data_IF_602646381086
#
_entry.id   IF_602646381086
#
_cell.length_a   1.000
_cell.length_b   1.000
_cell.length_c   1.000
_cell.angle_alpha   90.00
_cell.angle_beta   90.00
_cell.angle_gamma   90.00
#
_symmetry.space_group_name_H-M   'P 1'
#
loop_
_entity.id
_entity.type
_entity.pdbx_description
1 polymer ?
#
# COMPACT_ATOMS: atom_id res chain seq x y z
N UNK A 1 14.23 7.15 -9.90
CA UNK A 1 15.72 7.72 -10.97
C UNK A 1 15.27 9.22 -10.35
N UNK A 2 17.02 9.29 -9.93
CA UNK A 2 17.36 10.63 -9.90
C UNK A 2 17.92 10.98 -11.53
N UNK A 3 17.86 12.20 -12.07
CA UNK A 3 17.96 12.51 -13.15
C UNK A 3 19.61 13.47 -13.22
N UNK A 4 20.44 12.29 -13.50
CA UNK A 4 21.90 12.58 -13.10
C UNK A 4 22.17 13.50 -14.31
N UNK A 5 21.38 14.19 -15.65
CA UNK A 5 21.88 15.44 -15.96
C UNK A 5 21.89 16.89 -15.29
N UNK A 6 20.36 16.96 -14.79
CA UNK A 6 20.79 18.02 -13.66
C UNK A 6 21.27 17.62 -12.81
N UNK A 7 21.35 16.69 -12.25
CA UNK A 7 22.61 16.87 -10.93
C UNK A 7 24.00 17.10 -11.04
N UNK A 8 24.11 17.28 -12.55
CA UNK A 8 26.17 17.72 -13.08
C UNK A 8 25.95 18.91 -13.14
N UNK A 9 24.61 19.49 -14.05
CA UNK A 9 24.15 21.16 -13.65
C UNK A 9 24.08 21.71 -12.14
N UNK A 10 23.66 21.35 -11.49
CA UNK A 10 23.72 21.01 -10.57
C UNK A 10 25.11 21.58 -9.34
N UNK A 11 25.93 20.93 -10.17
CA UNK A 11 27.92 20.78 -9.29
C UNK A 11 27.58 19.26 -8.16
N UNK A 12 26.44 18.88 -8.14
CA UNK A 12 26.48 17.80 -7.20
C UNK A 12 27.18 16.44 -7.27
N UNK A 13 27.02 16.03 -8.97
CA UNK A 13 27.62 15.11 -9.39
C UNK A 13 28.68 15.54 -10.48
N UNK A 14 29.62 14.74 -10.75
CA UNK A 14 30.88 15.04 -11.37
C UNK A 14 30.86 14.54 -13.19
N UNK A 15 30.98 15.38 -13.68
CA UNK A 15 30.87 15.02 -15.36
C UNK A 15 32.14 14.34 -15.76
N UNK A 16 33.07 13.97 -15.53
CA UNK A 16 33.99 12.85 -15.99
C UNK A 16 33.39 11.65 -15.40
N UNK A 17 32.88 11.49 -14.16
CA UNK A 17 32.31 9.98 -14.03
C UNK A 17 31.12 9.82 -14.84
N UNK A 18 30.42 10.59 -15.29
CA UNK A 18 29.03 10.16 -15.88
C UNK A 18 29.50 9.68 -17.19
N UNK A 19 30.75 10.73 -18.15
CA UNK A 19 30.80 10.58 -19.13
C UNK A 19 31.96 9.03 -19.19
N UNK A 20 32.49 8.47 -18.10
CA UNK A 20 32.57 7.05 -18.17
C UNK A 20 31.46 6.40 -17.74
N UNK A 21 30.25 6.55 -17.09
CA UNK A 21 29.32 5.40 -16.86
C UNK A 21 28.53 5.28 -17.97
N UNK A 22 28.43 6.45 -18.81
CA UNK A 22 27.25 6.63 -19.46
C UNK A 22 27.71 6.00 -20.87
N UNK A 23 28.44 5.04 -21.13
CA UNK A 23 28.97 4.64 -22.54
C UNK A 23 27.55 3.63 -23.04
N UNK A 24 26.75 2.98 -22.52
CA UNK A 24 25.32 2.39 -22.71
C UNK A 24 24.51 2.28 -21.49
N UNK A 25 23.20 3.41 -22.37
CA UNK A 25 22.42 3.74 -21.20
C UNK A 25 21.33 3.10 -21.34
N UNK A 26 20.37 2.55 -20.10
CA UNK A 26 19.40 1.23 -20.42
C UNK A 26 17.96 2.13 -19.78
N UNK A 27 17.46 2.55 -20.41
CA UNK A 27 16.24 2.97 -19.98
C UNK A 27 15.41 1.69 -19.16
N UNK A 28 15.24 1.73 -18.52
CA UNK A 28 13.91 0.76 -17.90
C UNK A 28 12.80 1.71 -17.48
N UNK A 29 11.69 1.21 -18.35
CA UNK A 29 10.85 2.18 -18.34
C UNK A 29 9.82 1.11 -17.30
N UNK A 30 9.25 1.93 -16.17
CA UNK A 30 8.24 1.87 -14.99
C UNK A 30 6.87 0.82 -15.19
N UNK A 31 6.93 -0.01 -14.03
CA UNK A 31 6.22 -1.01 -14.21
C UNK A 31 5.11 -0.82 -15.04
N UNK A 32 3.90 0.40 -14.35
CA UNK A 32 2.81 1.03 -14.90
C UNK A 32 3.01 0.76 -16.62
N UNK A 33 4.08 1.26 -17.53
CA UNK A 33 4.17 1.23 -18.90
C UNK A 33 4.23 -0.89 -19.17
N UNK A 34 4.46 -1.48 -18.38
CA UNK A 34 4.24 -3.09 -18.63
C UNK A 34 3.70 -3.53 -18.04
N UNK A 35 2.50 -3.24 -17.68
CA UNK A 35 1.38 -4.03 -17.01
C UNK A 35 1.22 -5.57 -17.51
N UNK A 36 1.73 -5.91 -18.57
CA UNK A 36 1.28 -7.56 -19.29
C UNK A 36 2.42 -8.20 -18.55
N UNK A 37 3.25 -7.49 -17.74
CA UNK A 37 4.49 -8.34 -17.55
C UNK A 37 4.36 -8.71 -15.48
N UNK A 38 3.07 -8.03 -15.10
CA UNK A 38 2.78 -7.80 -13.69
C UNK A 38 2.04 -9.63 -13.69
N UNK A 39 1.55 -10.20 -13.82
CA UNK A 39 1.36 -11.68 -13.56
C UNK A 39 2.60 -12.66 -13.53
N UNK A 40 3.24 -12.43 -14.97
CA UNK A 40 4.73 -13.24 -14.64
C UNK A 40 5.69 -12.58 -13.65
N UNK A 41 5.47 -11.86 -13.41
CA UNK A 41 6.76 -10.90 -12.14
C UNK A 41 6.43 -11.29 -10.86
N UNK A 42 4.62 -11.43 -10.34
CA UNK A 42 4.00 -11.88 -9.04
C UNK A 42 4.21 -13.69 -8.75
N UNK A 43 4.31 -14.28 -9.94
CA UNK A 43 4.41 -15.86 -10.08
C UNK A 43 5.92 -15.47 -9.58
N UNK A 44 6.85 -14.91 -10.52
CA UNK A 44 8.21 -15.32 -10.24
C UNK A 44 8.42 -14.99 -8.21
N UNK A 45 7.83 -13.52 -8.14
CA UNK A 45 8.41 -13.55 -6.67
C UNK A 45 7.50 -14.59 -5.56
N UNK A 46 6.51 -15.01 -5.95
CA UNK A 46 6.02 -15.86 -5.15
C UNK A 46 6.68 -17.56 -4.95
N UNK A 47 7.31 -17.65 -5.96
CA UNK A 47 8.29 -19.19 -5.97
C UNK A 47 9.62 -19.11 -5.73
N UNK A 48 10.20 -17.65 -5.54
CA UNK A 48 11.47 -17.23 -4.57
C UNK A 48 10.89 -17.60 -3.20
N UNK A 49 10.04 -16.25 -2.80
CA UNK A 49 9.69 -16.83 -1.58
C UNK A 49 9.58 -18.11 -1.15
N UNK A 50 8.58 -19.45 -2.00
CA UNK A 50 8.46 -20.49 -1.48
C UNK A 50 9.58 -21.34 -1.32
N UNK A 51 10.88 -20.83 -2.25
CA UNK A 51 12.78 -21.44 -1.72
C UNK A 51 13.23 -21.10 -0.62
N UNK A 52 12.79 -19.50 -0.24
CA UNK A 52 13.68 -18.86 0.66
C UNK A 52 13.05 -18.52 2.06
N UNK A 53 11.97 -19.11 1.88
CA UNK A 53 10.77 -19.15 3.13
C UNK A 53 9.91 -20.01 3.65
N UNK A 54 10.02 -21.10 2.79
CA UNK A 54 9.32 -22.80 2.94
C UNK A 54 8.15 -22.31 3.06
N UNK A 55 7.58 -21.36 3.11
CA UNK A 55 5.86 -21.17 2.43
C UNK A 55 5.26 -22.26 2.04
N UNK A 56 3.79 -22.43 2.17
CA UNK A 56 3.16 -22.91 1.58
C UNK A 56 1.73 -21.93 0.57
N UNK A 57 1.99 -21.29 0.32
CA UNK A 57 1.43 -20.38 -0.96
C UNK A 57 0.92 -21.18 -1.92
N UNK A 58 0.19 -21.57 -2.70
CA UNK A 58 0.45 -22.72 -3.94
C UNK A 58 -0.07 -21.38 -4.62
N UNK A 59 -0.83 -20.27 -4.63
CA UNK A 59 -1.29 -19.37 -5.89
C UNK A 59 -1.77 -18.48 -5.66
N UNK A 60 -1.82 -17.27 -5.92
CA UNK A 60 -2.42 -15.60 -5.98
C UNK A 60 -3.62 -15.81 -7.03
N UNK A 61 -4.85 -15.55 -6.21
CA UNK A 61 -6.48 -15.67 -6.72
C UNK A 61 -6.09 -14.74 -8.08
N UNK A 62 -7.16 -14.93 -8.83
CA UNK A 62 -7.13 -14.48 -10.22
C UNK A 62 -8.13 -13.06 -9.50
N UNK A 63 -8.52 -12.70 -8.77
CA UNK A 63 -9.59 -11.51 -8.53
C UNK A 63 -8.04 -10.53 -7.63
N UNK A 64 -7.21 -10.94 -6.72
CA UNK A 64 -6.09 -10.65 -6.27
C UNK A 64 -5.28 -10.16 -7.76
N UNK A 65 -4.76 -10.69 -8.33
CA UNK A 65 -3.84 -10.80 -9.38
C UNK A 65 -5.02 -9.03 -10.46
N UNK A 66 -5.94 -9.44 -10.80
CA UNK A 66 -6.73 -8.46 -11.40
C UNK A 66 -6.10 -7.03 -11.09
N UNK A 67 -6.72 -7.00 -9.55
CA UNK A 67 -6.07 -5.68 -9.02
C UNK A 67 -4.81 -5.36 -9.44
N UNK A 68 -4.21 -6.34 -8.66
CA UNK A 68 -2.39 -6.27 -8.98
C UNK A 68 -2.27 -5.52 -10.25
N UNK A 69 -2.86 -6.02 -11.27
CA UNK A 69 -2.94 -5.30 -12.54
C UNK A 69 -3.72 -4.25 -12.91
N UNK A 70 -4.26 -3.67 -12.39
CA UNK A 70 -5.20 -2.58 -12.44
C UNK A 70 -4.67 -1.38 -11.74
N UNK A 71 -3.68 -1.66 -10.78
CA UNK A 71 -2.86 -0.70 -9.84
C UNK A 71 -1.93 -0.03 -10.72
N UNK A 72 -2.00 1.31 -10.58
CA UNK A 72 -1.06 2.17 -11.01
C UNK A 72 0.20 2.56 -9.85
N UNK A 73 1.33 1.33 -10.33
CA UNK A 73 1.86 1.34 -9.63
C UNK A 73 3.32 2.39 -9.83
N UNK A 74 2.95 3.63 -7.82
CA UNK A 74 4.27 4.15 -8.30
C UNK A 74 5.13 4.79 -8.44
N UNK A 75 5.65 3.53 -8.22
CA UNK A 75 7.38 2.60 -8.02
C UNK A 75 7.86 1.40 -8.80
N UNK A 76 8.53 0.92 -9.41
CA UNK A 76 9.44 0.30 -10.06
C UNK A 76 8.84 -1.39 -8.98
N UNK A 77 9.47 -2.08 -9.55
CA UNK A 77 8.99 -4.13 -9.75
C UNK A 77 9.53 -4.40 -7.90
N UNK A 78 10.08 -3.67 -7.21
CA UNK A 78 10.34 -3.80 -5.99
C UNK A 78 9.07 -3.37 -4.95
N UNK A 79 8.10 -2.34 -5.44
CA UNK A 79 6.65 -2.06 -4.89
C UNK A 79 6.03 -3.97 -5.24
N UNK A 80 5.76 -4.22 -6.47
CA UNK A 80 5.19 -5.35 -6.72
C UNK A 80 5.91 -6.19 -5.67
N UNK A 81 7.49 -6.73 -5.72
CA UNK A 81 7.94 -7.40 -4.60
C UNK A 81 7.44 -7.57 -3.51
N UNK A 82 7.15 -6.16 -2.59
CA UNK A 82 6.91 -6.14 -1.31
C UNK A 82 5.44 -6.24 -0.70
N UNK A 83 4.86 -6.31 -2.09
CA UNK A 83 3.32 -6.39 -1.49
C UNK A 83 2.88 -8.22 -2.05
N UNK A 84 3.49 -8.69 -2.64
CA UNK A 84 3.66 -10.29 -2.80
C UNK A 84 4.21 -10.98 -1.38
N UNK A 85 5.39 -9.98 -0.73
CA UNK A 85 6.19 -10.88 0.58
C UNK A 85 4.94 -10.46 1.56
N UNK A 86 4.48 -9.18 1.12
CA UNK A 86 3.66 -8.94 2.46
C UNK A 86 2.46 -9.74 2.43
N UNK A 87 1.76 -10.04 1.64
CA UNK A 87 0.58 -10.97 1.11
C UNK A 87 0.84 -12.10 1.61
N UNK A 88 2.37 -13.08 1.65
CA UNK A 88 2.84 -14.44 1.99
C UNK A 88 3.03 -14.26 3.47
N UNK A 89 2.96 -13.53 3.64
CA UNK A 89 3.52 -13.08 5.50
C UNK A 89 1.62 -13.24 5.91
N UNK A 90 1.10 -12.48 5.61
CA UNK A 90 -0.02 -12.50 6.19
C UNK A 90 -1.30 -13.63 5.91
N UNK A 91 -0.74 -14.20 4.49
CA UNK A 91 -1.20 -15.85 4.21
C UNK A 91 -1.58 -16.68 5.51
N UNK A 92 -2.96 -17.20 5.82
CA UNK A 92 -2.71 -18.27 6.24
C UNK A 92 -3.90 -19.39 6.15
N UNK A 93 -4.50 -19.20 4.71
CA UNK A 93 -5.05 -20.43 4.20
C UNK A 93 -4.04 -21.08 2.70
N UNK A 94 -3.24 -20.75 2.64
CA UNK A 94 -1.95 -21.12 1.47
C UNK A 94 -2.89 -20.90 -0.02
N UNK A 95 -3.03 -19.73 -0.01
CA UNK A 95 -3.69 -19.09 -1.19
C UNK A 95 -3.77 -17.58 -1.25
N UNK A 96 -3.16 -16.97 -1.89
CA UNK A 96 -3.38 -15.30 -1.47
C UNK A 96 -4.93 -14.70 -2.26
N UNK A 97 -5.48 -14.02 -1.52
CA UNK A 97 -6.71 -13.86 -1.86
C UNK A 97 -6.94 -11.91 -1.73
N UNK A 98 -8.40 -11.47 -1.48
CA UNK A 98 -8.18 -10.19 -1.47
C UNK A 98 -8.03 -10.06 0.01
N UNK A 99 -8.30 -10.48 0.92
CA UNK A 99 -8.08 -10.43 1.91
C UNK A 99 -6.40 -10.11 2.16
N UNK A 100 -5.69 -10.64 1.91
CA UNK A 100 -4.49 -10.67 2.17
C UNK A 100 -3.25 -9.46 1.53
N UNK A 101 -4.56 -8.34 0.64
CA UNK A 101 -4.14 -7.12 -0.72
C UNK A 101 -4.05 -6.35 1.05
N UNK A 102 -2.75 -5.55 0.61
CA UNK A 102 -2.84 -4.37 1.57
C UNK A 102 -3.83 -3.41 0.82
N UNK A 103 -4.45 -2.67 1.83
CA UNK A 103 -5.52 -1.65 2.15
C UNK A 103 -5.30 -1.16 0.53
N UNK A 104 -3.82 -0.16 0.90
CA UNK A 104 -3.24 0.63 -0.93
C UNK A 104 -3.66 -0.07 -1.80
N UNK A 105 -4.37 -1.28 -2.42
CA UNK A 105 -4.45 -1.96 -3.32
C UNK A 105 -6.19 -1.94 -3.60
N UNK A 106 -6.75 -2.48 -2.26
CA UNK A 106 -8.04 -2.44 -2.26
C UNK A 106 -8.92 -1.70 -2.87
N UNK A 107 -9.08 -1.37 -4.09
CA UNK A 107 -10.55 -0.20 -4.14
C UNK A 107 -11.37 -0.06 -3.60
N UNK A 108 -11.79 0.59 -2.78
CA UNK A 108 -12.46 1.69 -1.56
C UNK A 108 -13.42 1.98 -3.10
N UNK A 109 -15.12 1.37 -3.28
CA UNK A 109 -15.90 1.49 -4.03
C UNK A 109 -15.89 2.95 -4.27
N UNK A 110 -15.40 4.10 -3.61
CA UNK A 110 -15.85 5.50 -4.21
C UNK A 110 -14.57 5.56 -4.80
N UNK A 111 -13.84 5.48 -5.42
CA UNK A 111 -12.86 5.97 -6.93
C UNK A 111 -13.93 5.42 -8.17
N UNK A 112 -15.36 5.58 -8.30
CA UNK A 112 -16.29 5.68 -9.65
C UNK A 112 -15.92 7.08 -9.47
N UNK A 113 -16.62 7.65 -8.60
CA UNK A 113 -16.11 9.43 -8.62
C UNK A 113 -15.86 10.35 -8.11
N UNK A 114 -14.89 11.23 -8.17
CA UNK A 114 -14.89 12.38 -7.28
C UNK A 114 -13.83 13.42 -7.91
N UNK A 115 -14.51 14.36 -8.23
CA UNK A 115 -14.80 15.44 -9.00
C UNK A 115 -13.00 15.77 -8.02
N UNK A 116 -12.17 16.88 -9.00
CA UNK A 116 -10.87 17.50 -8.53
C UNK A 116 -10.78 18.58 -7.64
N UNK A 117 -11.84 18.78 -6.59
CA UNK A 117 -11.76 20.44 -5.79
C UNK A 117 -11.72 20.30 -4.44
N UNK A 118 -11.07 18.78 -3.82
CA UNK A 118 -11.10 19.06 -2.30
C UNK A 118 -9.70 18.01 -1.71
N UNK A 119 -8.49 19.09 -1.84
CA UNK A 119 -7.05 18.59 -1.18
C UNK A 119 -7.19 17.69 0.13
N UNK A 120 -7.01 16.91 0.04
CA UNK A 120 -7.04 16.28 1.41
C UNK A 120 -5.85 15.45 1.07
N UNK A 121 -4.76 15.48 1.55
CA UNK A 121 -3.88 13.77 1.39
C UNK A 121 -4.22 12.76 1.99
N UNK A 122 -5.11 11.99 1.73
CA UNK A 122 -5.19 10.60 2.15
C UNK A 122 -4.38 9.36 2.05
N UNK A 123 -3.56 9.00 2.72
CA UNK A 123 -2.43 8.11 2.88
C UNK A 123 -1.01 7.53 3.40
N UNK A 124 -1.52 8.30 4.72
CA UNK A 124 -0.58 7.75 6.01
C UNK A 124 -1.56 7.01 7.29
N UNK A 125 -1.84 5.37 7.29
CA UNK A 125 -2.07 5.02 8.53
C UNK A 125 -1.16 4.63 8.96
N UNK A 126 -0.22 5.46 9.62
CA UNK A 126 0.90 6.12 10.84
C UNK A 126 0.80 6.75 11.53
N UNK A 127 1.31 6.84 12.58
CA UNK A 127 1.07 8.53 13.57
C UNK A 127 1.21 9.71 12.65
N UNK A 128 1.89 9.65 11.52
CA UNK A 128 1.89 10.64 10.88
C UNK A 128 0.58 11.29 9.81
N UNK A 129 -0.59 10.60 10.40
CA UNK A 129 -1.86 11.13 9.22
C UNK A 129 -2.14 11.61 11.06
N UNK A 130 -2.23 11.39 11.91
CA UNK A 130 -2.35 12.06 13.24
C UNK A 130 -1.98 13.22 13.60
N UNK A 131 -0.65 13.85 12.82
CA UNK A 131 -0.06 14.97 13.08
C UNK A 131 -0.96 16.49 12.35
N UNK A 132 -1.22 17.10 13.31
CA UNK A 132 -1.85 17.72 12.83
C UNK A 132 -3.80 18.41 13.14
N UNK A 133 -3.94 16.92 13.77
CA UNK A 133 -5.71 16.74 13.82
C UNK A 133 -5.62 17.33 15.47
N UNK A 134 -7.10 17.86 15.34
CA UNK A 134 -7.23 17.98 17.07
C UNK A 134 -7.42 15.94 17.87
N UNK A 135 -7.50 16.47 18.75
CA UNK A 135 -7.58 15.09 19.94
C UNK A 135 -8.53 14.88 20.09
N UNK A 136 -9.99 15.51 19.35
CA UNK A 136 -11.32 14.96 19.17
C UNK A 136 -11.43 14.38 18.00
N UNK A 137 -11.02 15.21 17.18
CA UNK A 137 -10.99 14.26 15.28
C UNK A 137 -10.27 13.09 15.54
N UNK A 138 -8.88 12.93 16.30
CA UNK A 138 -8.68 11.66 16.23
C UNK A 138 -8.80 10.64 17.26
N UNK A 139 -9.78 11.07 18.36
CA UNK A 139 -10.67 10.22 19.08
C UNK A 139 -11.99 9.67 18.38
N UNK A 140 -12.52 10.52 17.46
CA UNK A 140 -13.32 10.09 16.57
C UNK A 140 -13.19 8.69 15.55
N UNK A 141 -11.86 8.90 15.00
CA UNK A 141 -11.79 8.52 14.23
C UNK A 141 -11.41 6.77 14.60
N UNK A 142 -10.55 6.27 16.29
CA UNK A 142 -10.63 5.38 17.12
C UNK A 142 -11.90 4.82 16.87
N UNK A 143 -12.42 5.41 17.46
CA UNK A 143 -14.01 5.29 17.67
C UNK A 143 -15.23 4.60 16.74
N UNK A 144 -14.78 4.95 15.48
CA UNK A 144 -15.08 4.84 14.40
C UNK A 144 -14.70 3.65 14.03
N UNK A 145 -13.36 3.43 13.66
CA UNK A 145 -12.58 2.21 13.64
C UNK A 145 -12.73 1.34 14.48
N UNK A 146 -13.07 1.29 15.42
CA UNK A 146 -13.28 0.22 16.43
C UNK A 146 -15.07 0.26 16.38
N UNK A 147 -15.70 0.51 16.03
CA UNK A 147 -17.16 0.60 15.92
C UNK A 147 -17.45 -0.91 14.04
N UNK A 148 -16.21 -0.19 13.44
CA UNK A 148 -16.40 -1.02 11.82
C UNK A 148 -15.70 -2.05 12.22
N UNK A 149 -14.73 -2.13 13.07
CA UNK A 149 -14.05 -3.91 13.53
C UNK A 149 -14.84 -4.34 14.30
N UNK A 150 -15.82 -4.41 15.18
CA UNK A 150 -16.72 -4.93 16.25
C UNK A 150 -18.10 -4.99 15.55
N UNK A 151 -18.62 -4.52 14.26
CA UNK A 151 -19.60 -4.75 13.33
C UNK A 151 -20.86 -4.11 14.20
N UNK A 152 -20.45 -2.53 14.86
CA UNK A 152 -21.35 -2.13 14.93
C UNK A 152 -21.55 -2.25 16.64
N UNK A 153 -21.11 -3.30 17.42
CA UNK A 153 -21.19 -3.62 18.80
C UNK A 153 -20.91 -2.41 19.42
N UNK A 154 -21.66 -1.67 20.00
CA UNK A 154 -21.27 -0.41 21.26
C UNK A 154 -20.95 -1.15 22.35
N UNK A 155 -20.78 -2.07 22.65
CA UNK A 155 -20.63 -2.30 24.14
C UNK A 155 -19.15 -3.24 24.34
N UNK A 156 -18.97 -3.63 22.90
CA UNK A 156 -17.91 -4.42 22.96
C UNK A 156 -16.57 -3.37 22.37
N UNK A 157 -17.12 -2.41 21.04
CA UNK A 157 -16.48 -1.24 20.70
C UNK A 157 -15.69 -0.42 22.40
N UNK A 158 -16.88 -0.17 23.38
CA UNK A 158 -16.43 0.80 24.35
C UNK A 158 -15.85 -0.29 25.08
N UNK A 159 -15.92 -1.08 25.80
CA UNK A 159 -15.22 -2.09 26.42
C UNK A 159 -13.38 -2.47 25.66
N UNK A 160 -13.26 -2.56 24.25
CA UNK A 160 -11.72 -2.61 23.37
C UNK A 160 -11.16 -1.22 23.90
N UNK A 161 -11.86 0.34 23.77
CA UNK A 161 -11.53 1.43 23.81
C UNK A 161 -11.21 2.07 24.78
N UNK A 162 -11.50 0.87 26.17
CA UNK A 162 -11.62 1.64 27.82
C UNK A 162 -12.75 2.24 28.16
N UNK A 163 -13.69 2.73 27.44
CA UNK A 163 -14.19 3.77 27.86
C UNK A 163 -15.78 3.24 28.27
N UNK A 164 -16.46 4.12 28.83
CA UNK A 164 -17.98 3.44 29.52
C UNK A 164 -18.63 3.77 28.62
N UNK A 165 -19.77 3.51 27.96
CA UNK A 165 -20.82 3.23 26.93
C UNK A 165 -21.67 4.26 26.82
N UNK A 166 -21.72 4.64 27.82
CA UNK A 166 -22.41 5.88 27.93
C UNK A 166 -21.62 7.86 27.35
N UNK A 167 -19.91 7.35 27.80
CA UNK A 167 -19.35 8.30 26.84
C UNK A 167 -19.15 8.59 25.81
N UNK A 168 -18.47 6.67 24.77
CA UNK A 168 -19.02 6.73 23.53
C UNK A 168 -20.32 7.14 22.98
N UNK A 169 -21.12 6.99 23.44
CA UNK A 169 -23.00 7.68 22.87
C UNK A 169 -22.54 8.68 23.19
N UNK A 170 -22.34 9.46 23.90
CA UNK A 170 -21.79 11.26 24.02
C UNK A 170 -20.90 11.87 22.62
N UNK A 171 -19.97 10.86 22.46
CA UNK A 171 -18.47 10.93 22.00
C UNK A 171 -19.19 10.98 19.90
N UNK A 172 -20.27 9.70 19.86
CA UNK A 172 -20.50 9.42 18.82
C UNK A 172 -22.05 10.45 18.13
N UNK A 173 -22.48 11.70 18.87
CA UNK A 173 -23.74 12.50 18.91
C UNK A 173 -22.73 14.24 19.03
#
# INVERSE_FOLDING_TARGET
NRDLEKSIEAGEFRQDLYYRLNVISVELPPLRERKTDIPALARHFLDRFRMEEGVRVRDISGEAMDLLCRYDWPGNVRQLRNIVESMVVVDYDEKLDLDDLPEELIPTAEQVGADPATGLPNGSLGIDALVGKTLEEVELMFINATLAATGGNREEAAKMLGIGERTLYRKIK
#
